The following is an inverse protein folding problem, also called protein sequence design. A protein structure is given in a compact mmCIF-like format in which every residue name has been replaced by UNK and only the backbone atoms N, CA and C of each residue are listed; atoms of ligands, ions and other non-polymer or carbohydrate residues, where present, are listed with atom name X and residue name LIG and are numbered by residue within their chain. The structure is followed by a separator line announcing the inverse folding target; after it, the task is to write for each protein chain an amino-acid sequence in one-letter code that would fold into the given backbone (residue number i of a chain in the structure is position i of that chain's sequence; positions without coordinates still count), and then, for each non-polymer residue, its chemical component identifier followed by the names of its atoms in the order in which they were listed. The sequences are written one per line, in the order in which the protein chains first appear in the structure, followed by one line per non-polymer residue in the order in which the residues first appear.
data_IF_614054908257
#
_entry.id   IF_614054908257
#
_cell.length_a   1.000
_cell.length_b   1.000
_cell.length_c   1.000
_cell.angle_alpha   90.00
_cell.angle_beta   90.00
_cell.angle_gamma   90.00
#
_symmetry.space_group_name_H-M   'P 1'
#
loop_
_entity.id
_entity.type
_entity.pdbx_description
1 polymer ?
#
# COMPACT_ATOMS: atom_id res chain seq x y z
N UNK A 1 -81.30 -0.52 -7.79
CA UNK A 1 -80.52 -1.28 -7.43
C UNK A 1 -79.73 -0.12 -6.47
N UNK A 2 -79.40 -0.29 -5.20
CA UNK A 2 -78.92 0.60 -4.49
C UNK A 2 -77.43 0.21 -4.31
N UNK A 3 -76.29 0.72 -4.79
CA UNK A 3 -75.31 1.03 -4.22
C UNK A 3 -74.83 0.82 -2.96
N UNK A 4 -74.61 0.58 -2.06
CA UNK A 4 -74.14 1.05 -0.60
C UNK A 4 -72.50 0.77 -0.80
N UNK A 5 -72.04 1.98 0.11
CA UNK A 5 -71.04 2.76 0.04
C UNK A 5 -70.32 1.93 0.87
N UNK A 6 -69.12 2.02 0.79
CA UNK A 6 -67.99 1.72 1.81
C UNK A 6 -68.12 2.93 3.30
N UNK A 7 -68.23 1.85 4.21
CA UNK A 7 -68.22 3.15 5.40
C UNK A 7 -66.45 3.54 5.54
N UNK A 8 -65.93 4.66 6.17
CA UNK A 8 -64.56 5.00 6.57
C UNK A 8 -64.30 4.33 8.08
N UNK A 9 -63.37 3.74 8.42
CA UNK A 9 -62.87 3.66 9.72
C UNK A 9 -61.98 4.60 9.58
N UNK A 10 -61.86 5.02 10.80
CA UNK A 10 -60.55 6.44 10.86
C UNK A 10 -59.31 5.77 10.63
N UNK A 11 -58.15 6.38 10.32
CA UNK A 11 -56.82 6.59 10.25
C UNK A 11 -56.32 6.75 11.63
N UNK A 12 -55.91 5.96 12.13
CA UNK A 12 -54.82 6.28 13.33
C UNK A 12 -53.90 6.32 12.50
N UNK A 13 -53.96 7.54 12.92
CA UNK A 13 -52.13 8.15 12.88
C UNK A 13 -51.23 7.95 14.09
N UNK A 14 -50.65 6.36 13.33
CA UNK A 14 -49.42 6.14 14.24
C UNK A 14 -48.27 7.07 14.27
N UNK A 15 -47.94 7.82 15.46
CA UNK A 15 -46.87 8.65 15.52
C UNK A 15 -45.63 8.21 15.03
N UNK A 16 -44.43 8.31 13.80
CA UNK A 16 -43.36 7.57 13.95
C UNK A 16 -42.74 7.80 15.11
N UNK A 17 -42.49 7.75 16.43
CA UNK A 17 -41.63 8.41 17.08
C UNK A 17 -41.74 7.09 18.53
N UNK A 18 -41.96 6.39 18.11
CA UNK A 18 -41.33 4.90 18.85
C UNK A 18 -40.73 3.45 18.41
N UNK A 19 -39.67 4.28 17.28
CA UNK A 19 -39.10 2.98 17.02
C UNK A 19 -37.40 3.40 17.04
N UNK A 20 -36.71 4.57 17.85
CA UNK A 20 -35.91 5.24 17.88
C UNK A 20 -35.09 4.86 18.90
N UNK A 21 -35.83 4.49 19.97
CA UNK A 21 -35.15 3.93 21.99
C UNK A 21 -34.87 2.95 21.75
N UNK A 22 -34.56 1.90 20.90
CA UNK A 22 -34.32 -0.03 21.11
C UNK A 22 -33.18 -0.27 20.99
N UNK A 23 -32.37 1.03 19.95
CA UNK A 23 -31.06 0.67 19.74
C UNK A 23 -30.18 1.50 20.23
N UNK A 24 -30.36 2.34 21.23
CA UNK A 24 -29.34 3.33 21.75
C UNK A 24 -28.02 3.01 22.90
N UNK A 25 -28.44 1.58 23.39
CA UNK A 25 -27.47 1.07 23.89
C UNK A 25 -27.30 -0.23 23.71
N UNK A 26 -26.14 -0.70 22.85
CA UNK A 26 -26.01 -2.08 22.41
C UNK A 26 -24.87 -2.43 24.41
N UNK A 27 -25.19 -3.72 25.05
CA UNK A 27 -25.27 -4.00 26.24
C UNK A 27 -23.40 -4.11 25.72
N UNK A 28 -22.95 -3.59 27.17
CA UNK A 28 -21.66 -3.38 27.12
C UNK A 28 -21.23 -4.73 27.81
N UNK A 29 -19.83 -5.18 27.74
CA UNK A 29 -19.21 -6.58 28.46
C UNK A 29 -19.87 -6.50 30.01
N UNK A 30 -19.79 -5.87 30.78
CA UNK A 30 -20.07 -4.99 31.75
C UNK A 30 -21.82 -5.90 31.89
N UNK A 31 -22.53 -5.76 31.21
CA UNK A 31 -24.24 -6.07 31.31
C UNK A 31 -24.28 -7.46 31.60
N UNK A 32 -22.83 -8.25 31.46
CA UNK A 32 -22.92 -9.83 31.46
C UNK A 32 -22.10 -10.48 32.08
N UNK A 33 -22.13 -9.56 33.38
CA UNK A 33 -20.79 -9.62 34.58
C UNK A 33 -19.72 -10.29 34.42
N UNK A 34 -18.85 -10.13 33.43
CA UNK A 34 -17.55 -10.61 32.78
C UNK A 34 -16.98 -9.43 33.11
N UNK A 35 -16.11 -9.62 34.02
CA UNK A 35 -14.83 -8.35 34.55
C UNK A 35 -14.25 -8.52 33.41
N UNK A 36 -13.80 -7.13 32.85
CA UNK A 36 -12.43 -6.47 31.93
C UNK A 36 -11.32 -7.88 32.04
N UNK A 37 -10.95 -8.80 31.29
CA UNK A 37 -9.88 -9.74 31.95
C UNK A 37 -8.87 -8.47 30.98
N UNK A 38 -8.25 -7.82 32.09
CA UNK A 38 -6.97 -7.31 31.65
C UNK A 38 -5.91 -7.84 31.98
N UNK A 39 -5.61 -8.99 30.18
CA UNK A 39 -4.70 -9.53 29.81
C UNK A 39 -3.14 -8.79 30.06
N UNK A 40 -2.59 -9.58 30.56
CA UNK A 40 -1.14 -8.50 30.76
C UNK A 40 -0.21 -8.78 28.82
N UNK A 41 0.27 -7.20 28.63
CA UNK A 41 0.56 -7.26 27.77
C UNK A 41 1.95 -7.54 26.91
N UNK A 42 0.88 -8.71 26.24
CA UNK A 42 1.65 -9.75 26.00
C UNK A 42 2.88 -9.58 24.19
N UNK A 43 4.03 -8.86 24.79
CA UNK A 43 4.66 -8.56 23.73
C UNK A 43 4.79 -9.35 22.76
N UNK A 44 4.77 -9.71 21.45
CA UNK A 44 5.14 -11.14 20.37
C UNK A 44 6.29 -10.97 20.68
N UNK A 45 7.18 -12.15 19.71
CA UNK A 45 8.19 -11.94 19.99
C UNK A 45 8.19 -11.58 18.18
N UNK A 46 9.16 -10.59 17.68
CA UNK A 46 9.67 -10.20 16.14
C UNK A 46 9.99 -11.66 15.58
N UNK A 47 9.61 -12.12 15.24
CA UNK A 47 9.69 -13.43 14.20
C UNK A 47 10.45 -12.86 13.09
N UNK A 48 12.08 -13.30 12.78
CA UNK A 48 12.81 -12.81 11.58
C UNK A 48 12.29 -13.33 10.18
N UNK A 49 11.97 -12.99 9.53
CA UNK A 49 11.54 -13.26 7.96
C UNK A 49 12.97 -13.80 7.11
N UNK A 50 13.78 -14.73 7.76
CA UNK A 50 14.55 -15.51 7.38
C UNK A 50 14.42 -16.79 6.58
N UNK A 51 13.38 -16.99 6.88
CA UNK A 51 12.61 -18.54 6.91
C UNK A 51 11.84 -18.13 5.40
N UNK A 52 11.56 -17.21 5.14
CA UNK A 52 10.64 -16.43 4.41
C UNK A 52 11.20 -16.54 3.12
N UNK A 53 12.48 -15.65 3.28
CA UNK A 53 13.36 -14.98 2.24
C UNK A 53 14.26 -16.35 1.66
N UNK A 54 14.71 -17.41 2.56
CA UNK A 54 15.22 -18.27 1.97
C UNK A 54 14.66 -19.43 0.99
N UNK A 55 13.25 -19.43 1.83
CA UNK A 55 12.37 -20.04 0.85
C UNK A 55 11.95 -19.31 -0.41
N UNK A 56 12.22 -17.82 -1.00
CA UNK A 56 11.59 -17.34 -1.70
C UNK A 56 13.11 -17.04 -3.24
N UNK A 57 13.97 -17.60 -2.73
CA UNK A 57 15.37 -17.62 -3.72
C UNK A 57 14.92 -19.28 -4.38
N UNK A 58 13.93 -20.36 -3.99
CA UNK A 58 13.96 -21.45 -4.90
C UNK A 58 13.42 -20.87 -5.62
N UNK A 59 12.52 -19.95 -5.83
CA UNK A 59 11.60 -19.42 -7.31
C UNK A 59 12.84 -18.94 -7.71
N UNK A 60 13.00 -19.64 -9.29
CA UNK A 60 13.57 -19.05 -10.50
C UNK A 60 13.15 -17.30 -10.61
N UNK A 61 12.07 -17.07 -10.72
CA UNK A 61 11.97 -15.91 -11.31
C UNK A 61 12.72 -14.80 -10.25
N UNK A 62 11.76 -15.08 -9.12
CA UNK A 62 12.52 -13.89 -7.89
C UNK A 62 14.65 -13.86 -7.82
N UNK A 63 14.55 -15.00 -8.23
CA UNK A 63 16.49 -15.45 -8.29
C UNK A 63 16.97 -14.80 -8.95
N UNK A 64 16.86 -14.24 -10.52
CA UNK A 64 16.87 -13.58 -11.79
C UNK A 64 16.37 -12.61 -11.31
N UNK A 65 15.27 -11.83 -10.38
CA UNK A 65 15.39 -10.37 -10.54
C UNK A 65 15.92 -10.19 -9.31
N UNK A 66 16.54 -10.94 -8.58
CA UNK A 66 17.04 -10.11 -7.37
C UNK A 66 18.34 -10.78 -8.03
N UNK A 67 19.17 -11.19 -9.21
CA UNK A 67 20.26 -11.31 -8.63
C UNK A 67 20.92 -10.07 -10.35
N UNK A 68 19.73 -9.67 -10.75
CA UNK A 68 20.20 -8.63 -12.15
C UNK A 68 20.44 -7.11 -11.92
N UNK A 69 21.43 -6.67 -11.95
CA UNK A 69 22.31 -5.21 -11.41
C UNK A 69 21.72 -4.62 -12.51
N UNK A 70 21.29 -3.72 -12.99
CA UNK A 70 20.81 -2.48 -13.56
C UNK A 70 21.96 -1.27 -13.06
N UNK A 71 21.98 -0.92 -14.19
CA UNK A 71 23.04 0.44 -14.51
C UNK A 71 22.14 1.32 -14.37
N UNK A 72 22.31 2.19 -13.62
CA UNK A 72 21.44 3.90 -12.93
C UNK A 72 22.18 5.32 -13.24
N UNK A 73 21.38 5.80 -14.22
CA UNK A 73 21.68 6.97 -14.08
C UNK A 73 21.09 8.31 -13.49
N UNK A 74 21.29 9.08 -12.87
CA UNK A 74 21.27 9.79 -11.64
C UNK A 74 21.46 11.60 -12.23
N UNK A 75 20.63 12.07 -12.03
CA UNK A 75 20.57 13.46 -12.58
C UNK A 75 20.13 14.27 -11.17
N UNK A 76 20.97 15.23 -10.84
CA UNK A 76 21.07 16.13 -9.51
C UNK A 76 21.90 17.23 -9.58
N UNK A 77 21.49 18.72 -9.18
CA UNK A 77 21.74 19.81 -9.09
C UNK A 77 22.50 20.32 -10.74
N UNK A 78 21.07 20.05 -11.88
CA UNK A 78 21.66 20.23 -13.33
C UNK A 78 22.94 19.12 -13.85
N UNK A 79 23.83 17.78 -12.68
CA UNK A 79 24.56 17.08 -13.31
C UNK A 79 23.81 15.82 -13.52
N UNK A 80 24.30 15.06 -14.55
CA UNK A 80 24.30 13.41 -14.85
C UNK A 80 25.24 13.19 -14.77
N UNK A 81 25.02 11.64 -13.76
CA UNK A 81 25.98 10.66 -13.63
C UNK A 81 25.68 9.21 -13.82
N UNK A 82 26.37 8.48 -13.97
CA UNK A 82 26.04 7.08 -14.20
C UNK A 82 26.93 6.11 -13.45
N UNK A 83 25.89 5.31 -13.21
CA UNK A 83 26.22 4.02 -11.83
C UNK A 83 26.09 3.05 -12.12
N UNK A 84 26.96 1.55 -12.11
CA UNK A 84 26.54 0.83 -12.40
C UNK A 84 25.32 -0.05 -11.59
N UNK A 85 25.17 0.52 -10.54
CA UNK A 85 24.02 0.08 -9.75
C UNK A 85 23.67 0.91 -8.50
N UNK A 86 21.81 1.09 -7.97
CA UNK A 86 21.48 1.87 -7.20
C UNK A 86 22.50 1.68 -5.83
N UNK A 87 23.03 1.17 -5.52
CA UNK A 87 24.01 0.85 -4.43
C UNK A 87 25.48 1.75 -4.63
N UNK A 88 25.67 1.49 -5.04
CA UNK A 88 26.83 2.38 -5.86
C UNK A 88 26.75 4.14 -6.07
N UNK A 89 25.26 4.37 -6.56
CA UNK A 89 25.02 5.45 -6.80
C UNK A 89 24.42 5.96 -5.21
N UNK A 90 23.83 5.16 -4.19
CA UNK A 90 23.46 5.88 -2.61
C UNK A 90 24.80 6.04 -2.14
N UNK A 91 25.77 5.13 -2.53
CA UNK A 91 27.15 5.52 -1.52
C UNK A 91 27.91 6.40 -2.02
N UNK A 92 27.96 6.62 -3.47
CA UNK A 92 28.69 7.80 -3.71
C UNK A 92 27.67 9.27 -2.92
N UNK A 93 26.98 8.95 -3.53
CA UNK A 93 26.11 10.42 -2.91
C UNK A 93 25.68 10.53 -1.40
N UNK A 94 26.13 9.49 -0.83
CA UNK A 94 26.15 9.81 0.42
C UNK A 94 24.85 9.07 1.13
N UNK A 95 24.15 8.71 0.42
CA UNK A 95 22.32 8.44 0.48
C UNK A 95 22.46 7.43 1.75
N UNK A 96 20.86 7.62 2.60
CA UNK A 96 20.77 6.54 3.58
C UNK A 96 20.39 4.93 3.04
N UNK A 97 21.77 4.17 2.66
CA UNK A 97 22.02 2.97 2.05
C UNK A 97 20.71 1.67 2.37
N UNK A 98 20.63 2.16 3.57
CA UNK A 98 19.50 1.10 4.43
C UNK A 98 18.40 0.74 3.37
N UNK A 99 17.98 2.24 2.70
CA UNK A 99 17.07 2.74 2.05
C UNK A 99 16.67 1.80 0.05
N UNK A 100 18.60 1.31 0.07
CA UNK A 100 18.17 1.21 -0.99
C UNK A 100 17.92 0.03 -1.93
N UNK A 101 17.71 -0.96 -0.94
CA UNK A 101 17.18 -2.37 -1.44
C UNK A 101 14.94 -1.87 -1.44
N UNK A 102 14.56 -0.97 -0.61
CA UNK A 102 13.36 -0.82 -1.12
C UNK A 102 12.89 -0.16 -2.32
N UNK A 103 14.33 0.98 -2.41
CA UNK A 103 14.00 2.02 -3.53
C UNK A 103 14.16 1.27 -4.93
N UNK A 104 15.43 0.24 -4.85
CA UNK A 104 15.55 -0.62 -6.12
C UNK A 104 14.23 -1.39 -6.70
N UNK A 105 13.89 -1.82 -6.42
CA UNK A 105 12.37 -2.17 -5.98
C UNK A 105 10.97 -1.64 -6.53
N UNK A 106 11.28 -0.43 -6.13
CA UNK A 106 10.38 0.79 -6.92
C UNK A 106 10.86 1.59 -7.99
N UNK A 107 11.95 1.59 -8.25
CA UNK A 107 12.70 1.69 -9.61
C UNK A 107 13.07 0.66 -10.92
N UNK A 108 12.86 -0.41 -10.43
CA UNK A 108 12.35 -1.37 -10.82
C UNK A 108 10.78 -1.34 -11.49
N UNK A 109 10.03 -1.02 -11.35
CA UNK A 109 8.69 -1.05 -11.28
C UNK A 109 8.42 0.18 -12.25
N UNK A 110 9.06 1.11 -11.61
CA UNK A 110 8.57 2.51 -12.03
C UNK A 110 9.26 2.71 -13.87
N UNK A 111 10.71 1.99 -13.60
CA UNK A 111 12.01 2.94 -14.79
C UNK A 111 12.31 4.18 -14.28
N UNK A 112 11.81 4.88 -13.68
CA UNK A 112 12.29 6.39 -12.90
C UNK A 112 11.77 7.22 -11.59
N UNK A 113 12.35 7.38 -10.49
CA UNK A 113 11.82 7.43 -9.61
C UNK A 113 12.65 8.42 -8.82
N UNK A 114 12.45 9.39 -8.38
CA UNK A 114 12.98 10.26 -7.48
C UNK A 114 13.01 10.28 -6.07
N UNK A 115 14.13 10.00 -5.42
CA UNK A 115 14.74 10.32 -4.26
C UNK A 115 14.69 11.23 -3.09
N UNK A 116 14.16 12.20 -2.46
CA UNK A 116 14.21 12.97 -1.59
C UNK A 116 15.05 12.48 -0.39
N UNK A 117 16.66 12.88 -0.30
CA UNK A 117 17.19 12.98 0.56
C UNK A 117 17.13 13.77 1.58
N UNK A 118 17.39 13.14 3.14
CA UNK A 118 16.95 13.95 4.17
C UNK A 118 17.43 15.80 4.41
N UNK A 119 18.69 15.78 3.26
CA UNK A 119 19.08 16.99 2.97
C UNK A 119 18.54 18.06 2.28
N UNK A 120 16.90 17.55 1.95
CA UNK A 120 16.42 18.36 0.79
C UNK A 120 16.65 18.50 -0.32
N UNK A 121 17.58 17.80 -1.17
CA UNK A 121 18.25 17.32 -2.50
C UNK A 121 17.58 16.22 -3.07
N UNK A 122 16.86 16.47 -4.22
CA UNK A 122 16.15 15.43 -4.92
C UNK A 122 16.80 15.30 -5.75
N UNK A 123 17.33 13.89 -5.54
CA UNK A 123 17.83 13.14 -6.93
C UNK A 123 16.97 12.05 -8.09
N UNK A 124 17.00 12.35 -9.22
CA UNK A 124 16.37 11.58 -10.01
C UNK A 124 17.23 10.35 -10.72
N UNK A 125 16.29 8.87 -10.45
CA UNK A 125 17.03 7.77 -10.90
C UNK A 125 16.78 7.53 -11.77
N UNK A 126 17.21 7.19 -13.22
CA UNK A 126 16.86 6.42 -14.39
C UNK A 126 17.40 5.45 -14.52
N UNK A 127 17.02 3.57 -15.01
CA UNK A 127 17.82 3.33 -15.43
C UNK A 127 18.11 2.74 -16.78
N UNK A 128 19.32 3.04 -16.65
CA UNK A 128 20.48 2.86 -17.70
C UNK A 128 20.45 2.23 -18.85
N UNK A 129 19.41 1.21 -18.87
CA UNK A 129 19.19 0.09 -19.94
C UNK A 129 18.02 0.30 -20.68
N UNK A 130 17.85 1.13 -20.82
CA UNK A 130 16.22 1.15 -22.29
C UNK A 130 16.66 2.22 -23.80
N UNK A 131 17.32 1.55 -24.21
CA UNK A 131 16.99 1.80 -25.54
C UNK A 131 14.96 1.71 -25.97
N UNK A 132 14.50 3.00 -26.12
CA UNK A 132 13.31 2.96 -26.24
C UNK A 132 12.72 2.00 -27.66
N UNK A 133 12.40 1.14 -27.29
CA UNK A 133 10.57 0.30 -28.43
C UNK A 133 10.04 1.12 -28.20
N UNK A 134 10.20 2.35 -28.57
CA UNK A 134 8.60 3.28 -28.83
C UNK A 134 7.38 2.74 -29.89
N UNK A 135 6.81 2.05 -30.36
CA UNK A 135 6.28 1.64 -30.99
C UNK A 135 5.34 0.15 -30.92
N UNK A 136 4.35 -0.38 -31.32
CA UNK A 136 3.03 -0.12 -32.11
C UNK A 136 1.85 -0.63 -31.08
N UNK A 137 1.38 0.82 -30.85
CA UNK A 137 -0.36 0.78 -30.64
C UNK A 137 -0.81 2.10 -31.23
N UNK A 138 -0.72 1.76 -32.86
CA UNK A 138 -1.46 2.34 -33.87
C UNK A 138 -1.84 1.44 -34.72
N UNK A 139 -2.95 1.14 -34.65
CA UNK A 139 -4.07 0.83 -35.82
C UNK A 139 -3.16 -0.39 -37.04
N UNK A 140 -3.83 -1.35 -36.62
CA UNK A 140 -4.31 -2.39 -37.78
C UNK A 140 -6.05 -2.40 -37.85
N UNK A 141 -6.63 -1.66 -38.69
CA UNK A 141 -8.02 -2.11 -39.56
C UNK A 141 -8.80 -1.92 -39.28
#
# INVERSE_FOLDING_TARGET
MARKTLTAKAAATVSPVVMAAAWERFPRGEDFGLEPLVLPAFKMPKFGNAAGVSASWNDAAVRIARTTKNGVRVTFDGSTKEYRSVKEAFTALRLPIQKHIKFRGVLKKSLREAFAAPDGKVYMFEIAGERREEGDDAIKI
#
